data_IF_669276549760
#
_entry.id   IF_669276549760
#
_cell.length_a   1.000
_cell.length_b   1.000
_cell.length_c   1.000
_cell.angle_alpha   90.00
_cell.angle_beta   90.00
_cell.angle_gamma   90.00
#
_symmetry.space_group_name_H-M   'P 1'
#
loop_
_entity.id
_entity.type
_entity.pdbx_description
1 polymer ?
#
# COMPACT_ATOMS: atom_id res chain seq x y z
N UNK A 1 23.92 -64.42 -32.89
CA UNK A 1 22.69 -64.29 -33.43
C UNK A 1 21.65 -63.23 -33.85
N UNK A 2 21.71 -62.63 -35.01
CA UNK A 2 21.03 -62.17 -35.77
C UNK A 2 21.32 -60.46 -34.88
N UNK A 3 22.24 -59.49 -35.77
CA UNK A 3 21.92 -58.52 -36.68
C UNK A 3 20.50 -57.65 -37.24
N UNK A 4 20.10 -56.50 -36.87
CA UNK A 4 19.81 -55.97 -37.59
C UNK A 4 19.32 -54.52 -37.94
N UNK A 5 19.88 -53.46 -38.27
CA UNK A 5 20.01 -52.49 -38.25
C UNK A 5 19.07 -51.95 -39.28
N UNK A 6 17.97 -50.42 -38.75
CA UNK A 6 17.56 -49.85 -40.16
C UNK A 6 17.10 -48.76 -39.48
N UNK A 7 17.66 -47.98 -39.71
CA UNK A 7 17.05 -46.56 -39.66
C UNK A 7 16.44 -46.34 -41.01
N UNK A 8 15.62 -45.21 -40.88
CA UNK A 8 14.97 -44.14 -41.88
C UNK A 8 14.17 -43.59 -41.42
N UNK A 9 14.44 -42.27 -41.35
CA UNK A 9 13.78 -40.85 -41.64
C UNK A 9 13.18 -41.14 -43.33
N UNK A 10 12.00 -40.40 -43.14
CA UNK A 10 11.62 -39.47 -44.38
C UNK A 10 10.13 -39.14 -44.48
N UNK A 11 9.56 -38.14 -44.60
CA UNK A 11 8.28 -37.73 -44.75
C UNK A 11 7.58 -37.76 -46.38
N UNK A 12 6.44 -38.15 -46.09
CA UNK A 12 5.79 -37.77 -47.41
C UNK A 12 5.28 -36.22 -47.25
N UNK A 13 5.47 -35.04 -47.99
CA UNK A 13 4.48 -34.24 -48.28
C UNK A 13 3.75 -34.41 -49.50
N UNK A 14 2.47 -33.53 -49.76
CA UNK A 14 2.27 -32.43 -50.25
C UNK A 14 0.92 -32.33 -50.20
N UNK A 15 -0.03 -31.03 -50.10
CA UNK A 15 0.09 -29.71 -50.19
C UNK A 15 -1.21 -28.64 -49.28
N UNK A 16 -1.39 -28.03 -48.33
CA UNK A 16 -2.19 -27.03 -48.41
C UNK A 16 -3.54 -26.92 -49.11
N UNK A 17 -4.07 -26.20 -47.58
CA UNK A 17 -4.55 -24.85 -47.06
C UNK A 17 -5.57 -24.72 -45.71
N UNK A 18 -4.93 -23.80 -44.92
CA UNK A 18 -6.28 -22.98 -44.05
C UNK A 18 -7.39 -24.08 -43.62
N UNK A 19 -6.78 -24.04 -42.09
CA UNK A 19 -7.99 -22.91 -41.25
C UNK A 19 -6.65 -22.20 -39.80
N UNK A 20 -6.07 -21.39 -39.91
CA UNK A 20 -5.62 -20.82 -38.45
C UNK A 20 -6.15 -21.12 -37.30
N UNK A 21 -5.76 -21.31 -36.45
CA UNK A 21 -6.08 -21.45 -34.61
C UNK A 21 -6.17 -20.21 -34.41
N UNK A 22 -6.95 -19.46 -33.69
CA UNK A 22 -7.22 -17.96 -32.97
C UNK A 22 -5.96 -18.15 -31.96
N UNK A 23 -5.56 -16.75 -31.93
CA UNK A 23 -4.82 -15.97 -31.17
C UNK A 23 -5.59 -16.57 -29.60
N UNK A 24 -4.71 -17.17 -29.15
CA UNK A 24 -4.46 -16.42 -27.33
C UNK A 24 -4.09 -15.08 -27.58
N UNK A 25 -4.75 -14.45 -27.34
CA UNK A 25 -4.36 -13.26 -26.93
C UNK A 25 -3.64 -13.01 -25.79
N UNK A 26 -2.04 -13.11 -25.76
CA UNK A 26 -1.25 -12.40 -24.48
C UNK A 26 -1.35 -11.27 -24.68
N UNK A 27 -2.15 -10.70 -23.97
CA UNK A 27 -1.94 -9.18 -23.40
C UNK A 27 -0.32 -9.02 -22.89
N UNK A 28 0.33 -9.34 -23.55
CA UNK A 28 1.43 -8.47 -22.85
C UNK A 28 1.19 -7.09 -22.73
N UNK A 29 1.48 -6.75 -21.21
CA UNK A 29 1.39 -5.22 -21.05
C UNK A 29 3.11 -4.86 -21.16
N UNK A 30 3.40 -5.15 -22.77
CA UNK A 30 5.15 -4.54 -23.07
C UNK A 30 4.88 -3.14 -23.52
N UNK A 31 3.63 -2.72 -23.91
CA UNK A 31 3.94 -1.70 -24.78
C UNK A 31 3.75 -0.35 -23.94
N UNK A 32 3.05 -0.28 -22.53
CA UNK A 32 2.89 0.75 -21.73
C UNK A 32 4.52 1.01 -21.23
N UNK A 33 5.24 0.03 -20.70
CA UNK A 33 6.35 0.15 -20.28
C UNK A 33 7.25 1.01 -21.26
N UNK A 34 7.51 0.50 -22.57
CA UNK A 34 8.29 1.18 -23.82
C UNK A 34 8.32 2.22 -24.04
N UNK A 35 6.71 2.46 -24.75
CA UNK A 35 6.51 3.68 -24.84
C UNK A 35 6.82 5.30 -23.75
N UNK A 36 7.01 4.99 -22.39
CA UNK A 36 6.94 6.19 -21.60
C UNK A 36 8.50 5.90 -21.15
N UNK A 37 9.90 5.60 -21.28
CA UNK A 37 10.93 5.33 -21.15
C UNK A 37 11.41 6.32 -22.30
N UNK A 38 10.90 5.85 -23.20
CA UNK A 38 11.18 6.84 -25.25
C UNK A 38 10.40 8.11 -24.35
N UNK A 39 9.45 8.87 -24.31
CA UNK A 39 9.10 10.09 -23.99
C UNK A 39 10.33 11.03 -23.23
N UNK A 40 10.90 10.25 -21.94
CA UNK A 40 12.08 11.10 -21.19
C UNK A 40 12.96 10.92 -22.39
N UNK A 41 13.66 9.86 -23.02
CA UNK A 41 14.76 9.97 -23.31
C UNK A 41 14.83 10.93 -24.86
N UNK A 42 13.73 11.11 -25.46
CA UNK A 42 13.09 11.99 -26.35
C UNK A 42 12.60 13.28 -26.00
N UNK A 43 12.84 13.33 -24.68
CA UNK A 43 12.62 14.89 -24.47
C UNK A 43 14.84 15.74 -23.69
N UNK A 44 15.01 14.71 -23.34
CA UNK A 44 16.85 14.47 -23.04
C UNK A 44 17.37 14.58 -24.49
N UNK A 45 17.43 14.48 -25.48
CA UNK A 45 18.09 14.32 -26.67
C UNK A 45 17.49 15.90 -27.09
N UNK A 46 16.19 16.83 -26.82
CA UNK A 46 16.05 17.95 -27.16
C UNK A 46 16.82 18.77 -26.04
N UNK A 47 17.65 18.41 -24.79
CA UNK A 47 17.73 19.23 -23.92
C UNK A 47 18.82 19.91 -24.48
N UNK A 48 19.92 21.05 -25.06
CA UNK A 48 20.76 21.11 -25.53
C UNK A 48 22.13 21.23 -25.31
N UNK A 49 22.12 21.43 -23.59
CA UNK A 49 22.97 21.58 -22.67
C UNK A 49 23.17 20.45 -21.34
N UNK A 50 23.96 20.09 -20.86
CA UNK A 50 24.29 19.40 -19.89
C UNK A 50 24.22 20.24 -18.45
N UNK A 51 23.43 20.31 -17.67
CA UNK A 51 22.97 21.23 -16.58
C UNK A 51 24.24 21.30 -15.73
N UNK A 52 24.27 22.23 -15.05
CA UNK A 52 25.11 21.95 -13.96
C UNK A 52 25.02 20.98 -12.96
N UNK A 53 26.11 20.46 -12.49
CA UNK A 53 26.22 18.91 -11.43
C UNK A 53 24.95 19.78 -10.46
N UNK A 54 24.57 18.51 -9.93
CA UNK A 54 23.70 19.35 -8.57
C UNK A 54 24.23 19.56 -7.15
N UNK A 55 24.41 20.77 -6.84
CA UNK A 55 24.81 21.38 -5.35
C UNK A 55 23.81 20.98 -4.30
N UNK A 56 24.15 21.04 -3.28
CA UNK A 56 23.72 20.93 -2.04
C UNK A 56 22.27 21.62 -1.13
N UNK A 57 22.69 22.73 -2.15
CA UNK A 57 21.64 23.95 -1.87
C UNK A 57 20.44 23.79 -2.85
N UNK A 58 20.89 23.01 -4.07
CA UNK A 58 19.33 22.14 -5.06
C UNK A 58 18.44 21.55 -4.01
N UNK A 59 18.63 21.30 -3.21
CA UNK A 59 17.95 21.00 -1.91
C UNK A 59 17.15 21.35 -1.02
N UNK A 60 17.01 22.85 -1.03
CA UNK A 60 17.12 24.03 -0.02
C UNK A 60 15.20 24.52 -0.38
N UNK A 61 14.38 24.50 0.16
CA UNK A 61 13.71 25.79 0.24
C UNK A 61 13.68 26.88 0.84
N UNK A 62 12.80 27.65 0.82
CA UNK A 62 12.20 28.90 1.78
C UNK A 62 10.59 29.22 1.87
N UNK A 63 10.35 28.99 3.13
CA UNK A 63 9.21 29.32 3.19
C UNK A 63 8.78 30.41 4.49
N UNK A 64 8.13 31.63 4.67
CA UNK A 64 8.24 32.24 5.16
C UNK A 64 9.50 33.09 5.52
N UNK A 65 10.47 33.11 4.64
CA UNK A 65 11.61 33.58 4.93
C UNK A 65 12.57 33.09 5.50
N UNK A 66 11.93 31.57 6.15
CA UNK A 66 12.86 30.44 6.66
C UNK A 66 13.32 29.93 5.35
N UNK A 67 14.64 29.10 5.72
CA UNK A 67 14.87 28.59 5.12
C UNK A 67 15.13 26.48 5.71
N UNK A 68 14.71 26.38 4.82
CA UNK A 68 14.27 24.98 4.93
C UNK A 68 15.78 23.79 4.15
N UNK A 69 16.13 22.71 5.20
CA UNK A 69 17.02 21.96 4.82
C UNK A 69 16.84 20.82 5.37
N UNK A 70 17.91 19.94 5.82
CA UNK A 70 18.13 18.48 5.91
C UNK A 70 17.89 18.67 7.83
N UNK A 71 18.45 20.19 8.28
CA UNK A 71 18.94 20.07 9.94
C UNK A 71 17.37 21.03 10.48
N UNK A 72 16.58 21.16 9.67
CA UNK A 72 15.53 21.98 10.14
C UNK A 72 14.98 21.42 11.12
N UNK A 73 15.00 22.38 12.80
CA UNK A 73 14.00 21.63 13.46
C UNK A 73 12.95 22.10 13.16
N UNK A 74 11.65 21.13 12.96
CA UNK A 74 10.29 21.12 13.14
C UNK A 74 9.80 21.74 14.18
N UNK A 75 10.37 21.72 15.85
CA UNK A 75 9.30 21.81 17.08
C UNK A 75 10.17 23.79 16.79
N UNK A 76 10.97 24.08 16.21
CA UNK A 76 11.09 25.68 16.47
C UNK A 76 9.75 25.99 15.39
N UNK A 77 10.14 25.34 13.56
CA UNK A 77 8.77 25.67 13.26
C UNK A 77 7.30 26.14 13.76
N UNK A 78 7.13 24.89 14.43
CA UNK A 78 5.93 24.77 15.11
C UNK A 78 5.83 25.97 16.40
N UNK A 79 6.86 26.47 17.00
CA UNK A 79 6.55 27.46 18.47
C UNK A 79 6.40 28.60 17.23
N UNK A 80 7.54 28.52 16.10
CA UNK A 80 7.14 29.64 15.24
C UNK A 80 5.71 30.33 14.53
N UNK A 81 5.29 29.23 13.86
CA UNK A 81 4.19 29.47 13.18
C UNK A 81 2.83 28.68 13.89
N UNK A 82 3.09 27.59 14.75
CA UNK A 82 1.66 27.20 15.16
C UNK A 82 1.33 26.17 14.03
N UNK A 83 0.72 25.03 14.57
CA UNK A 83 -0.13 24.13 13.96
C UNK A 83 -1.35 24.91 13.15
N UNK A 84 -1.06 24.50 11.62
CA UNK A 84 -2.24 25.15 10.83
C UNK A 84 -3.66 24.81 10.97
N UNK A 85 -5.04 25.23 10.44
CA UNK A 85 -6.00 24.90 10.63
C UNK A 85 -6.11 23.49 9.92
N UNK A 86 -7.14 22.97 10.20
CA UNK A 86 -7.44 21.62 9.69
C UNK A 86 -6.43 20.47 10.42
N UNK A 87 -5.43 21.18 11.29
CA UNK A 87 -4.22 20.03 11.72
C UNK A 87 -5.00 18.64 12.57
N UNK A 88 -5.67 19.19 13.52
CA UNK A 88 -6.78 18.33 14.49
C UNK A 88 -7.45 17.45 13.58
N UNK A 89 -8.18 18.18 13.03
CA UNK A 89 -9.49 17.12 12.35
C UNK A 89 -8.52 16.22 11.24
N UNK A 90 -7.52 16.76 10.87
CA UNK A 90 -6.77 15.71 9.59
C UNK A 90 -6.16 14.57 11.00
N UNK A 91 -6.45 14.05 11.34
CA UNK A 91 -5.97 13.36 12.77
C UNK A 91 -4.12 13.51 13.14
N UNK A 92 -4.26 15.09 13.14
CA UNK A 92 -2.80 15.60 13.74
C UNK A 92 -1.70 15.41 13.07
N UNK A 93 -2.51 14.98 11.24
CA UNK A 93 -1.36 15.38 10.26
C UNK A 93 -0.73 13.04 10.19
N UNK A 94 -1.21 12.83 10.76
CA UNK A 94 -0.99 11.68 10.69
C UNK A 94 -0.89 10.80 9.33
N UNK A 95 0.17 10.43 8.81
CA UNK A 95 -0.07 9.44 7.71
C UNK A 95 0.73 8.03 7.71
N UNK A 96 1.52 8.02 8.78
CA UNK A 96 1.97 6.21 9.03
C UNK A 96 2.75 6.19 10.47
N UNK A 97 2.85 5.25 10.97
CA UNK A 97 3.16 4.41 12.42
C UNK A 97 3.21 3.18 12.38
N UNK A 98 4.36 2.85 13.54
CA UNK A 98 4.57 1.52 13.92
C UNK A 98 4.76 1.06 15.64
N UNK A 99 3.88 2.24 15.84
CA UNK A 99 3.96 2.23 17.58
C UNK A 99 5.04 2.68 18.40
N UNK A 100 6.08 2.98 18.01
CA UNK A 100 7.34 3.75 18.22
C UNK A 100 7.53 4.81 17.59
N UNK A 101 7.22 5.05 16.50
CA UNK A 101 7.39 6.49 15.64
C UNK A 101 6.15 6.44 15.01
N UNK A 102 5.86 7.86 14.16
CA UNK A 102 4.70 8.50 13.46
C UNK A 102 5.15 9.21 13.06
N UNK A 103 5.30 8.47 11.26
CA UNK A 103 5.32 9.62 10.27
C UNK A 103 4.05 10.64 10.26
N UNK A 104 4.17 12.00 9.95
CA UNK A 104 3.11 12.77 9.89
C UNK A 104 3.72 14.00 8.94
N UNK A 105 2.53 15.04 8.60
CA UNK A 105 2.82 15.99 7.60
C UNK A 105 2.02 17.36 8.36
N UNK A 106 3.04 18.30 8.52
CA UNK A 106 2.98 19.72 9.06
C UNK A 106 2.25 20.40 7.51
N UNK A 107 1.07 20.94 7.01
CA UNK A 107 0.81 21.65 5.77
C UNK A 107 0.33 23.15 6.14
N UNK A 108 1.35 24.10 5.43
CA UNK A 108 0.71 25.33 5.57
C UNK A 108 0.22 25.92 4.26
N UNK A 109 -0.81 26.54 4.23
CA UNK A 109 -1.23 27.44 6.03
C UNK A 109 -2.24 26.98 6.42
N UNK A 110 -2.87 25.10 5.31
CA UNK A 110 -3.86 24.72 5.71
C UNK A 110 -3.73 23.14 5.58
N UNK A 111 -4.28 22.51 5.67
CA UNK A 111 -4.65 20.73 5.04
C UNK A 111 -5.52 20.90 3.80
N UNK A 112 -6.35 21.10 3.45
CA UNK A 112 -7.11 21.54 2.13
C UNK A 112 -6.73 22.16 1.20
N UNK A 113 -6.03 22.65 1.10
CA UNK A 113 -5.14 23.30 -0.09
C UNK A 113 -3.51 23.68 0.91
N UNK A 114 -2.65 23.38 1.12
CA UNK A 114 -1.60 23.13 1.16
C UNK A 114 -0.90 23.76 0.43
N UNK A 115 0.19 24.91 0.58
CA UNK A 115 1.16 25.66 -0.16
C UNK A 115 2.73 25.00 0.23
N UNK A 116 2.71 23.71 1.12
CA UNK A 116 3.95 23.63 1.57
C UNK A 116 3.87 22.15 2.62
N UNK A 117 4.28 21.21 2.47
CA UNK A 117 3.92 20.37 3.41
C UNK A 117 5.19 19.83 3.87
N UNK A 118 5.46 19.76 5.09
CA UNK A 118 6.79 19.28 5.88
C UNK A 118 6.34 17.62 6.33
N UNK A 119 6.94 16.81 5.32
CA UNK A 119 6.64 15.22 6.34
C UNK A 119 7.95 15.18 7.67
N UNK A 120 7.29 14.85 8.54
CA UNK A 120 7.78 14.88 9.85
C UNK A 120 8.53 12.86 10.32
N UNK A 121 8.93 12.77 10.98
CA UNK A 121 8.78 11.31 12.02
C UNK A 121 9.24 11.82 13.52
N UNK A 122 8.46 11.58 13.82
CA UNK A 122 8.39 11.44 15.27
C UNK A 122 8.58 10.45 15.82
N UNK A 123 9.20 10.05 17.36
CA UNK A 123 9.40 9.41 18.21
C UNK A 123 8.26 9.61 18.86
N UNK A 124 7.48 8.50 19.59
CA UNK A 124 6.25 8.24 20.28
C UNK A 124 6.66 8.30 21.44
N UNK A 125 6.43 9.83 22.35
CA UNK A 125 7.07 9.33 24.10
C UNK A 125 5.89 9.44 24.84
N UNK A 126 6.26 8.78 26.46
CA UNK A 126 4.66 9.48 27.12
C UNK A 126 5.29 10.67 27.91
N UNK A 127 4.40 11.44 27.89
CA UNK A 127 4.68 12.62 29.07
C UNK A 127 3.43 12.72 30.02
N UNK A 128 3.83 12.15 31.00
CA UNK A 128 2.27 12.05 32.03
C UNK A 128 1.82 10.81 31.64
N UNK A 129 0.56 10.82 31.24
CA UNK A 129 -0.47 9.76 30.92
C UNK A 129 -1.05 10.09 29.20
N UNK A 130 -0.15 11.12 28.33
CA UNK A 130 -0.45 11.25 26.84
C UNK A 130 0.48 10.86 26.73
N UNK A 131 0.51 10.31 25.18
CA UNK A 131 1.37 10.23 23.91
C UNK A 131 1.57 11.56 23.42
N UNK A 132 2.67 11.35 23.37
CA UNK A 132 3.25 12.83 22.32
C UNK A 132 4.52 12.65 21.38
N UNK A 133 4.77 14.38 20.73
CA UNK A 133 6.18 13.71 19.80
C UNK A 133 7.45 14.03 20.84
N UNK A 134 7.75 12.94 21.00
CA UNK A 134 9.27 13.30 21.15
C UNK A 134 10.23 13.64 19.97
N UNK A 135 11.48 13.27 20.70
CA UNK A 135 12.49 13.00 19.32
C UNK A 135 12.05 13.45 18.24
N UNK A 136 12.05 14.24 17.19
CA UNK A 136 11.47 14.60 15.59
C UNK A 136 12.47 15.22 14.69
N UNK A 137 12.68 14.52 13.45
CA UNK A 137 13.17 15.28 12.50
C UNK A 137 12.61 15.38 11.00
N UNK A 138 12.60 15.95 10.11
CA UNK A 138 12.67 16.48 8.95
C UNK A 138 12.91 15.49 7.74
N UNK A 139 11.70 14.70 7.70
CA UNK A 139 11.75 13.56 6.92
C UNK A 139 11.76 14.36 4.75
N UNK A 140 11.34 15.08 4.39
CA UNK A 140 10.87 15.60 3.34
C UNK A 140 9.88 17.37 3.48
N UNK A 141 10.28 17.44 2.64
CA UNK A 141 9.29 18.53 1.98
C UNK A 141 8.62 18.61 0.67
N UNK A 142 7.27 18.50 0.60
CA UNK A 142 6.24 18.93 -0.88
C UNK A 142 6.17 20.03 -0.78
N UNK A 143 6.42 20.95 -2.15
CA UNK A 143 5.82 22.05 -2.46
C UNK A 143 4.28 21.50 -3.25
N UNK A 144 3.36 22.22 -2.88
CA UNK A 144 2.09 21.77 -3.18
C UNK A 144 1.42 23.18 -4.06
N UNK A 145 2.12 24.09 -4.14
CA UNK A 145 1.79 25.50 -4.84
C UNK A 145 2.39 25.48 -5.80
N UNK A 146 1.94 26.17 -7.11
CA UNK A 146 2.95 26.77 -8.52
C UNK A 146 3.45 28.29 -8.00
N UNK A 147 3.41 28.41 -7.14
CA UNK A 147 4.08 29.96 -6.54
C UNK A 147 5.37 30.06 -5.60
N UNK A 148 5.93 28.41 -5.37
CA UNK A 148 7.25 27.94 -4.64
C UNK A 148 7.70 27.59 -5.94
N UNK A 149 9.31 28.21 -6.10
CA UNK A 149 10.36 27.16 -7.26
C UNK A 149 11.00 26.97 -6.48
N UNK A 150 11.83 26.01 -6.76
CA UNK A 150 13.07 25.09 -6.35
C UNK A 150 14.29 26.61 -7.06
N UNK A 151 15.04 26.13 -6.21
CA UNK A 151 16.35 26.81 -6.13
C UNK A 151 16.97 27.08 -7.81
N UNK A 152 16.40 25.82 -8.56
CA UNK A 152 16.66 25.95 -10.19
C UNK A 152 15.79 26.86 -10.89
N UNK A 153 14.24 27.16 -10.26
CA UNK A 153 13.49 27.44 -10.47
C UNK A 153 12.13 26.77 -11.27
N UNK A 154 12.45 25.73 -10.97
CA UNK A 154 11.33 24.28 -11.11
C UNK A 154 10.03 24.77 -10.04
N UNK A 155 9.01 24.88 -10.38
CA UNK A 155 7.25 24.89 -9.84
C UNK A 155 6.95 23.93 -10.61
N UNK A 156 6.11 23.35 -9.87
CA UNK A 156 4.29 23.00 -10.16
C UNK A 156 3.59 23.55 -11.72
N UNK A 157 3.50 22.41 -12.51
CA UNK A 157 2.89 23.32 -13.69
C UNK A 157 3.95 23.01 -14.83
N UNK A 158 4.80 23.46 -14.52
CA UNK A 158 5.96 23.37 -15.48
C UNK A 158 6.00 21.54 -16.25
N UNK A 159 6.79 21.81 -17.60
CA UNK A 159 6.40 20.60 -18.86
C UNK A 159 8.22 19.70 -17.74
N UNK A 160 7.65 18.57 -18.33
CA UNK A 160 8.89 17.71 -18.84
C UNK A 160 10.45 18.38 -19.03
N UNK A 161 9.84 18.72 -20.64
CA UNK A 161 10.73 19.07 -20.79
C UNK A 161 12.24 20.16 -20.24
N UNK A 162 11.19 20.95 -19.53
CA UNK A 162 11.35 22.01 -18.03
C UNK A 162 13.12 21.35 -17.14
N UNK A 163 12.37 20.35 -16.54
CA UNK A 163 12.80 19.68 -15.79
C UNK A 163 14.17 18.83 -16.50
N UNK A 164 13.76 17.92 -17.35
CA UNK A 164 15.57 18.14 -18.14
C UNK A 164 16.42 19.02 -18.30
N UNK A 165 16.13 20.37 -18.45
CA UNK A 165 16.71 21.25 -18.64
C UNK A 165 17.60 21.84 -17.48
N UNK A 166 17.10 22.15 -16.37
CA UNK A 166 17.33 22.58 -15.33
C UNK A 166 18.23 21.09 -14.77
N UNK A 167 17.96 20.15 -14.90
CA UNK A 167 18.18 18.79 -13.68
C UNK A 167 18.98 18.08 -14.55
N UNK A 168 18.77 17.46 -15.80
CA UNK A 168 19.62 16.78 -16.72
C UNK A 168 19.20 15.26 -16.81
N UNK A 169 19.75 14.53 -16.71
CA UNK A 169 19.71 13.03 -16.88
C UNK A 169 19.39 12.63 -15.12
N UNK A 170 18.11 11.83 -14.94
CA UNK A 170 17.60 11.75 -13.41
C UNK A 170 18.65 10.25 -12.70
N UNK A 171 18.85 10.13 -11.70
CA UNK A 171 19.34 8.91 -11.26
C UNK A 171 18.75 7.79 -11.46
N UNK A 172 17.29 8.54 -11.36
CA UNK A 172 16.01 7.20 -11.57
C UNK A 172 14.78 7.58 -12.06
N UNK A 173 14.80 6.84 -13.21
CA UNK A 173 13.01 7.23 -14.16
C UNK A 173 12.04 5.68 -13.49
N UNK A 174 10.91 6.33 -13.44
CA UNK A 174 9.82 5.46 -13.38
C UNK A 174 8.59 5.94 -14.24
N UNK A 175 8.00 5.44 -14.22
CA UNK A 175 6.52 6.28 -14.82
C UNK A 175 5.90 7.37 -13.70
N UNK A 176 6.15 8.54 -14.63
CA UNK A 176 4.98 9.48 -13.87
C UNK A 176 5.82 10.20 -12.95
N UNK A 177 7.52 9.74 -12.61
CA UNK A 177 8.29 10.33 -11.50
C UNK A 177 9.59 10.45 -11.62
N UNK A 178 10.59 11.60 -11.37
CA UNK A 178 11.72 11.32 -11.93
C UNK A 178 12.64 11.57 -10.59
N UNK A 179 14.36 10.70 -10.07
CA UNK A 179 14.27 11.04 -9.11
C UNK A 179 15.86 11.50 -8.83
N UNK A 180 16.79 12.51 -9.00
CA UNK A 180 17.73 13.11 -8.65
C UNK A 180 17.97 13.08 -7.17
N UNK A 181 19.96 12.83 -7.02
CA UNK A 181 20.46 12.32 -6.08
C UNK A 181 21.38 13.07 -6.18
N UNK A 182 21.44 13.15 -4.58
CA UNK A 182 22.85 13.72 -4.58
C UNK A 182 23.20 13.41 -2.79
N UNK A 183 24.43 12.80 -2.10
CA UNK A 183 24.78 12.35 -0.71
C UNK A 183 23.57 12.40 0.07
N UNK A 184 23.09 11.12 -0.44
CA UNK A 184 21.40 11.05 0.42
C UNK A 184 20.52 12.18 0.34
N UNK A 185 20.49 12.91 -0.39
CA UNK A 185 19.32 14.00 -0.50
C UNK A 185 18.52 13.83 -1.72
N UNK A 186 17.65 13.74 -2.03
CA UNK A 186 16.46 13.59 -2.71
C UNK A 186 15.64 14.39 -3.33
N UNK A 187 15.57 14.80 -4.68
CA UNK A 187 14.97 15.59 -5.58
C UNK A 187 14.05 15.01 -6.42
N UNK A 188 12.46 14.47 -5.66
CA UNK A 188 11.63 13.53 -6.67
C UNK A 188 10.93 14.68 -7.37
N UNK A 189 10.27 14.25 -8.20
CA UNK A 189 9.41 15.31 -9.58
C UNK A 189 8.54 14.32 -10.22
N UNK A 190 7.33 14.31 -9.49
CA UNK A 190 5.68 13.74 -9.87
C UNK A 190 5.98 14.36 -11.24
N UNK A 191 5.25 13.82 -12.45
CA UNK A 191 4.40 13.89 -13.50
C UNK A 191 3.50 13.75 -14.10
N UNK A 192 2.30 14.67 -14.58
CA UNK A 192 1.29 13.86 -15.32
C UNK A 192 1.91 13.41 -16.50
N UNK A 193 1.58 12.27 -17.22
CA UNK A 193 2.42 11.68 -18.41
C UNK A 193 1.57 11.97 -19.61
N UNK A 194 0.12 12.34 -19.23
CA UNK A 194 -0.83 12.67 -20.52
C UNK A 194 -0.46 14.12 -20.93
N UNK A 195 -0.12 15.05 -19.44
CA UNK A 195 0.19 16.40 -19.96
C UNK A 195 1.37 16.44 -20.05
N UNK A 196 2.15 16.12 -19.73
CA UNK A 196 3.99 16.47 -19.46
C UNK A 196 3.85 17.33 -18.80
N UNK A 197 2.93 17.77 -17.51
CA UNK A 197 3.34 18.76 -16.35
C UNK A 197 3.54 18.49 -15.21
N UNK A 198 4.06 18.80 -14.25
CA UNK A 198 4.78 18.53 -12.72
C UNK A 198 3.47 19.02 -12.20
N UNK A 199 3.32 18.08 -11.31
CA UNK A 199 2.30 18.26 -10.19
C UNK A 199 2.52 17.87 -8.90
N UNK A 200 3.49 17.18 -8.58
CA UNK A 200 4.66 17.07 -7.37
C UNK A 200 5.71 17.33 -7.44
N UNK A 201 5.86 18.08 -6.32
CA UNK A 201 7.70 18.08 -5.91
C UNK A 201 8.24 17.62 -4.66
N UNK A 202 8.58 16.86 -4.50
CA UNK A 202 9.35 16.18 -3.25
C UNK A 202 11.26 16.50 -3.38
N UNK A 203 11.31 17.21 -1.76
CA UNK A 203 12.51 17.22 -1.54
C UNK A 203 12.50 16.77 -0.38
N UNK A 204 13.79 15.12 -0.24
CA UNK A 204 13.91 14.72 0.55
C UNK A 204 15.25 14.28 0.96
N UNK A 205 15.15 14.59 2.75
CA UNK A 205 16.70 14.57 3.66
C UNK A 205 16.88 13.15 3.96
N UNK A 206 15.95 13.22 5.06
CA UNK A 206 16.33 11.60 5.91
C UNK A 206 14.60 10.61 5.96
N UNK A 207 14.38 10.62 4.16
CA UNK A 207 13.45 9.40 4.01
C UNK A 207 13.83 8.27 4.49
N UNK A 208 14.98 7.97 3.66
CA UNK A 208 15.97 6.30 3.96
C UNK A 208 16.26 6.23 5.23
N UNK A 209 16.58 7.16 6.70
CA UNK A 209 16.70 7.11 7.97
C UNK A 209 15.27 6.89 8.38
N UNK A 210 13.78 7.24 8.10
CA UNK A 210 12.92 7.78 8.58
C UNK A 210 12.11 5.94 7.96
N UNK A 211 12.61 5.76 6.79
CA UNK A 211 11.74 4.16 6.17
C UNK A 211 12.56 2.94 7.31
N UNK A 212 13.75 3.19 7.31
CA UNK A 212 14.76 2.32 8.41
C UNK A 212 13.90 2.66 9.59
N UNK A 213 13.82 3.73 10.69
CA UNK A 213 13.22 3.29 11.54
C UNK A 213 12.02 3.17 11.81
N UNK A 214 10.77 3.06 10.27
CA UNK A 214 9.59 2.87 10.75
C UNK A 214 9.59 1.44 10.59
N UNK A 215 10.50 0.47 9.88
CA UNK A 215 10.67 -0.75 9.55
C UNK A 215 11.56 -1.50 10.91
N UNK A 216 12.38 -0.87 11.47
CA UNK A 216 13.20 -0.94 12.58
C UNK A 216 12.95 -0.81 13.74
N UNK A 217 12.16 0.07 14.03
CA UNK A 217 11.45 0.37 15.25
C UNK A 217 10.23 -1.05 14.88
N UNK A 218 10.49 -1.78 15.31
CA UNK A 218 8.77 -2.71 15.45
C UNK A 218 8.15 -2.49 14.14
N UNK A 219 8.01 -3.54 13.21
CA UNK A 219 7.56 -4.56 13.75
C UNK A 219 7.63 -4.93 14.92
N UNK A 220 6.91 -4.86 15.75
CA UNK A 220 6.57 -5.66 16.84
C UNK A 220 5.92 -6.45 16.28
N UNK A 221 6.35 -7.94 15.71
CA UNK A 221 5.12 -8.47 16.10
C UNK A 221 4.76 -8.92 17.34
N UNK A 222 4.54 -8.02 17.81
CA UNK A 222 3.53 -8.08 19.18
C UNK A 222 2.45 -8.40 19.16
N UNK A 223 2.17 -8.85 17.79
CA UNK A 223 0.63 -8.97 17.15
C UNK A 223 0.88 -10.24 16.94
N UNK A 224 2.14 -10.64 15.91
CA UNK A 224 2.00 -10.77 15.12
C UNK A 224 3.32 -12.24 15.21
N UNK A 225 3.28 -12.79 16.70
CA UNK A 225 3.77 -14.40 16.30
C UNK A 225 3.34 -15.57 16.05
N UNK A 226 3.72 -16.36 14.90
CA UNK A 226 2.64 -17.50 15.18
C UNK A 226 2.75 -18.54 15.88
N UNK A 227 1.59 -18.92 15.97
CA UNK A 227 1.03 -19.90 17.28
C UNK A 227 2.13 -21.18 16.56
N UNK A 228 2.29 -22.13 17.57
CA UNK A 228 3.16 -23.19 17.56
C UNK A 228 2.32 -24.00 17.09
N UNK A 229 0.78 -24.22 17.47
CA UNK A 229 -0.34 -24.70 16.79
C UNK A 229 -0.75 -24.51 15.41
N UNK A 230 -0.46 -23.04 15.22
CA UNK A 230 -0.99 -22.51 14.03
C UNK A 230 0.17 -22.35 12.90
N UNK A 231 1.09 -22.99 13.19
CA UNK A 231 2.80 -23.01 11.92
C UNK A 231 2.06 -23.61 10.58
N UNK A 232 2.19 -22.30 9.18
CA UNK A 232 3.01 -21.50 9.06
C UNK A 232 2.32 -20.19 8.64
N UNK A 233 1.08 -20.19 9.97
CA UNK A 233 0.57 -19.38 10.39
C UNK A 233 1.38 -18.07 11.00
N UNK A 234 1.14 -16.83 10.64
CA UNK A 234 1.05 -15.54 11.40
C UNK A 234 -0.01 -14.55 12.14
N UNK A 235 -0.38 -14.53 13.22
CA UNK A 235 -1.72 -14.01 13.37
C UNK A 235 -1.68 -12.99 13.71
N UNK A 236 -2.92 -12.29 13.27
CA UNK A 236 -3.08 -10.42 12.87
C UNK A 236 -3.43 -10.49 14.25
N UNK A 237 -2.92 -9.95 15.68
CA UNK A 237 -3.86 -9.68 16.66
C UNK A 237 -4.96 -8.43 16.27
N UNK A 238 -4.48 -7.22 15.91
CA UNK A 238 -5.22 -6.15 16.01
C UNK A 238 -6.92 -6.46 14.87
N UNK A 239 -6.68 -7.35 14.37
CA UNK A 239 -7.76 -8.17 13.70
C UNK A 239 -8.28 -9.60 14.30
N UNK A 240 -8.12 -9.70 15.29
CA UNK A 240 -8.19 -11.06 16.12
C UNK A 240 -9.16 -10.95 17.57
N UNK A 241 -10.34 -11.32 17.69
CA UNK A 241 -11.43 -10.69 18.63
C UNK A 241 -11.96 -12.00 19.73
N UNK A 242 -12.09 -11.61 20.59
CA UNK A 242 -13.16 -12.46 21.42
C UNK A 242 -13.82 -11.83 21.32
N UNK A 243 -14.90 -12.53 21.22
CA UNK A 243 -16.28 -12.16 20.62
C UNK A 243 -17.25 -13.10 21.16
N UNK A 244 -19.07 -12.71 20.70
CA UNK A 244 -19.88 -14.10 20.80
C UNK A 244 -20.63 -14.02 19.68
N UNK A 245 -20.35 -15.36 18.96
CA UNK A 245 -21.00 -15.37 17.82
C UNK A 245 -22.51 -16.48 17.49
N UNK A 246 -23.58 -15.73 17.53
CA UNK A 246 -24.95 -16.64 17.65
C UNK A 246 -24.33 -18.17 16.99
N UNK A 247 -24.75 -19.21 17.93
CA UNK A 247 -24.44 -20.36 17.27
C UNK A 247 -23.55 -21.25 17.72
N UNK A 248 -22.24 -20.53 18.08
CA UNK A 248 -21.06 -20.43 18.53
C UNK A 248 -20.90 -20.09 20.52
N UNK A 249 -21.69 -19.07 20.55
CA UNK A 249 -21.19 -18.47 21.95
C UNK A 249 -19.97 -18.00 21.93
N UNK A 250 -19.23 -17.77 22.90
CA UNK A 250 -17.92 -17.27 23.32
C UNK A 250 -17.12 -17.83 22.55
N UNK A 251 -16.20 -16.99 22.09
CA UNK A 251 -15.24 -17.67 20.96
C UNK A 251 -14.24 -16.53 20.95
N UNK A 252 -13.24 -17.20 20.65
CA UNK A 252 -11.87 -16.20 19.90
C UNK A 252 -11.67 -16.21 18.44
N UNK A 253 -12.30 -14.90 17.78
CA UNK A 253 -12.17 -15.49 16.12
C UNK A 253 -10.50 -15.29 15.92
N UNK A 254 -10.03 -15.97 15.12
CA UNK A 254 -8.46 -15.44 14.66
C UNK A 254 -8.48 -15.54 13.36
N UNK A 255 -7.79 -14.00 12.93
CA UNK A 255 -7.20 -13.55 11.81
C UNK A 255 -5.83 -14.13 11.45
N UNK A 256 -5.27 -14.70 10.33
CA UNK A 256 -3.80 -14.96 9.93
C UNK A 256 -3.31 -14.51 8.55
N UNK A 257 -2.22 -14.56 8.76
CA UNK A 257 -2.19 -14.57 7.16
C UNK A 257 -0.74 -15.54 7.54
N UNK A 258 -0.22 -16.47 6.02
CA UNK A 258 0.39 -17.16 5.72
C UNK A 258 1.70 -17.03 5.91
N UNK A 259 2.86 -17.52 6.17
CA UNK A 259 4.13 -16.61 6.48
C UNK A 259 5.04 -16.96 5.01
N UNK A 260 5.60 -15.77 4.82
CA UNK A 260 6.98 -15.91 4.20
C UNK A 260 7.80 -16.83 3.33
N UNK A 261 8.15 -17.60 4.15
CA UNK A 261 8.92 -18.76 4.41
C UNK A 261 8.81 -19.89 3.61
N UNK A 262 7.54 -19.68 3.44
CA UNK A 262 7.19 -20.81 1.97
C UNK A 262 7.52 -20.72 0.80
N UNK A 263 7.83 -19.49 0.27
CA UNK A 263 8.03 -19.31 -1.02
C UNK A 263 6.54 -19.07 -1.68
N UNK A 264 5.67 -19.01 -1.00
CA UNK A 264 3.74 -18.80 -1.55
C UNK A 264 3.29 -17.57 -1.63
N UNK A 265 2.46 -17.05 -2.26
CA UNK A 265 2.14 -15.88 -1.87
C UNK A 265 1.32 -15.51 -0.06
N UNK A 266 1.61 -14.67 0.15
CA UNK A 266 1.12 -13.98 1.67
C UNK A 266 -0.53 -14.25 1.09
N UNK A 267 -1.03 -15.48 1.87
CA UNK A 267 -2.45 -15.17 1.84
C UNK A 267 -3.50 -15.54 3.51
N UNK A 268 -4.38 -15.09 3.28
CA UNK A 268 -5.50 -15.04 4.55
C UNK A 268 -5.80 -16.47 4.83
N UNK A 269 -5.88 -16.84 6.10
CA UNK A 269 -6.84 -17.85 6.49
C UNK A 269 -7.12 -17.40 7.97
N UNK A 270 -8.61 -18.02 8.39
CA UNK A 270 -9.29 -17.67 9.37
C UNK A 270 -9.61 -18.87 10.59
N UNK A 271 -9.58 -18.97 11.80
CA UNK A 271 -10.47 -19.65 12.75
C UNK A 271 -11.25 -19.16 13.77
N UNK A 272 -11.41 -20.04 14.35
CA UNK A 272 -12.48 -20.13 15.65
C UNK A 272 -11.40 -21.11 16.55
N UNK A 273 -11.19 -20.34 17.42
CA UNK A 273 -10.63 -20.93 18.73
C UNK A 273 -11.47 -20.89 19.90
N UNK A 274 -11.30 -21.75 21.01
CA UNK A 274 -12.02 -21.69 22.75
C UNK A 274 -11.03 -20.31 23.39
N UNK A 275 -12.29 -19.82 23.66
CA UNK A 275 -11.81 -18.89 24.29
C UNK A 275 -11.91 -19.29 25.93
N UNK A 276 -10.19 -19.34 26.61
CA UNK A 276 -9.81 -20.20 27.61
C UNK A 276 -8.73 -19.22 28.40
N UNK A 277 -8.88 -19.35 29.72
CA UNK A 277 -8.28 -18.27 30.33
C UNK A 277 -6.72 -19.27 29.80
N UNK A 278 -5.55 -18.34 30.21
CA UNK A 278 -4.10 -18.57 30.09
C UNK A 278 -3.50 -19.79 30.31
N UNK A 279 -4.20 -21.05 30.86
CA UNK A 279 -3.65 -21.95 31.27
C UNK A 279 -4.25 -23.27 30.43
N UNK A 280 -5.36 -23.49 29.46
CA UNK A 280 -6.00 -24.24 28.60
C UNK A 280 -5.43 -24.03 27.00
N UNK A 281 -4.74 -25.57 27.25
CA UNK A 281 -4.07 -25.44 25.40
C UNK A 281 -5.05 -24.51 24.00
N UNK A 282 -4.80 -23.79 23.41
CA UNK A 282 -5.74 -23.02 22.54
C UNK A 282 -6.06 -23.89 22.01
N UNK A 283 -7.56 -24.49 21.60
CA UNK A 283 -7.77 -25.38 21.11
C UNK A 283 -8.44 -24.75 19.75
N UNK A 284 -8.30 -25.02 18.43
CA UNK A 284 -8.66 -24.75 17.12
C UNK A 284 -10.39 -25.50 17.48
N UNK A 285 -11.25 -24.78 16.97
CA UNK A 285 -12.63 -25.14 17.18
C UNK A 285 -13.37 -25.15 15.34
N UNK A 286 -12.46 -24.47 14.60
CA UNK A 286 -13.26 -24.11 13.52
C UNK A 286 -12.28 -24.03 12.49
N UNK A 287 -11.96 -24.02 11.22
CA UNK A 287 -11.45 -23.46 10.53
C UNK A 287 -12.37 -22.92 8.95
N UNK A 288 -12.76 -21.80 8.49
CA UNK A 288 -13.12 -21.43 7.51
C UNK A 288 -12.78 -21.76 6.42
N UNK A 289 -13.91 -21.71 5.16
CA UNK A 289 -13.29 -21.91 4.03
C UNK A 289 -12.81 -20.83 2.91
N UNK A 290 -11.85 -21.09 2.24
CA UNK A 290 -11.34 -20.42 1.77
C UNK A 290 -11.18 -18.56 1.22
N UNK A 291 -10.58 -18.06 1.97
CA UNK A 291 -11.11 -16.45 1.89
C UNK A 291 -11.17 -15.82 -0.14
N UNK A 292 -12.34 -15.71 0.00
CA UNK A 292 -12.11 -14.93 -1.48
C UNK A 292 -11.09 -13.77 -2.18
N UNK A 293 -10.40 -13.02 -1.09
CA UNK A 293 -9.42 -11.97 -1.62
C UNK A 293 -8.16 -13.35 -1.70
N UNK A 294 -7.82 -14.54 -1.31
CA UNK A 294 -6.64 -15.13 -2.00
C UNK A 294 -6.91 -15.96 -3.14
N UNK A 295 -6.58 -14.70 -4.07
CA UNK A 295 -7.20 -14.57 -5.80
C UNK A 295 -5.13 -14.91 -6.38
N UNK A 296 -4.63 -15.13 -5.86
CA UNK A 296 -3.19 -15.59 -6.53
C UNK A 296 -2.12 -13.94 -6.65
N UNK A 297 -2.47 -12.72 -5.45
CA UNK A 297 -2.19 -11.95 -5.00
C UNK A 297 -1.53 -11.51 -3.31
N UNK A 298 -0.52 -11.16 -3.44
CA UNK A 298 0.11 -11.25 -1.64
C UNK A 298 -0.59 -9.51 -1.07
N UNK A 299 -1.05 -10.32 0.00
CA UNK A 299 -2.36 -9.84 1.07
C UNK A 299 -0.95 -9.13 1.89
N UNK A 300 -1.45 -7.70 2.11
CA UNK A 300 -0.43 -6.90 2.64
C UNK A 300 -0.82 -6.90 4.49
N UNK A 301 -2.47 -6.68 4.37
CA UNK A 301 -2.95 -7.09 5.87
C UNK A 301 -4.73 -7.55 6.04
N UNK A 302 -5.20 -7.34 6.75
CA UNK A 302 -5.90 -7.88 7.22
C UNK A 302 -6.83 -6.29 7.97
N UNK A 303 -7.74 -5.56 6.99
CA UNK A 303 -8.01 -4.45 7.06
C UNK A 303 -9.04 -3.79 8.26
N UNK A 304 -10.58 -5.14 7.96
CA UNK A 304 -10.83 -4.68 9.10
C UNK A 304 -11.98 -6.26 9.56
N UNK A 305 -12.51 -6.10 10.21
CA UNK A 305 -13.52 -7.72 10.54
C UNK A 305 -14.82 -7.34 11.28
N UNK A 306 -15.87 -7.63 10.82
CA UNK A 306 -17.42 -7.30 11.55
C UNK A 306 -17.80 -8.51 11.47
N UNK A 307 -18.48 -8.72 13.03
CA UNK A 307 -19.53 -9.76 13.15
C UNK A 307 -20.96 -9.21 13.57
N UNK A 308 -22.22 -9.34 12.28
CA UNK A 308 -23.37 -9.25 11.87
C UNK A 308 -23.87 -10.05 11.25
N UNK A 309 -25.29 -10.33 11.92
CA UNK A 309 -26.44 -10.63 11.34
C UNK A 309 -26.74 -10.02 9.88
N UNK A 310 -26.33 -10.70 8.38
CA UNK A 310 -26.81 -9.83 7.69
C UNK A 310 -27.52 -10.48 6.75
N UNK A 311 -28.14 -11.44 7.03
CA UNK A 311 -29.22 -12.05 6.20
C UNK A 311 -30.34 -12.30 6.97
N UNK A 312 -30.83 -11.94 8.33
CA UNK A 312 -31.70 -11.74 8.81
C UNK A 312 -32.08 -13.41 9.40
N UNK A 313 -31.35 -14.34 9.59
CA UNK A 313 -31.30 -15.53 10.03
C UNK A 313 -31.44 -15.87 11.19
N UNK A 314 -30.27 -15.00 12.22
CA UNK A 314 -30.24 -14.70 13.36
C UNK A 314 -29.12 -15.31 13.65
N UNK A 315 -28.11 -15.80 13.20
CA UNK A 315 -26.67 -16.01 13.47
C UNK A 315 -25.84 -15.35 12.70
N UNK A 316 -25.03 -15.41 13.03
CA UNK A 316 -23.51 -14.31 12.86
C UNK A 316 -22.73 -14.37 11.86
N UNK A 317 -22.93 -13.69 11.16
CA UNK A 317 -21.75 -13.56 9.81
C UNK A 317 -20.73 -13.03 9.73
N UNK A 318 -19.60 -13.29 9.17
CA UNK A 318 -18.02 -12.44 9.45
C UNK A 318 -18.27 -11.88 7.80
N UNK A 319 -17.94 -10.04 8.05
CA UNK A 319 -17.38 -9.71 6.69
C UNK A 319 -15.94 -9.52 7.32
N UNK A 320 -15.01 -9.82 6.08
CA UNK A 320 -13.48 -9.37 6.09
C UNK A 320 -12.98 -8.27 4.92
N UNK A 321 -12.37 -7.43 5.85
CA UNK A 321 -11.85 -7.03 4.47
C UNK A 321 -10.03 -7.02 4.75
N UNK A 322 -9.51 -6.86 3.62
CA UNK A 322 -8.23 -6.92 3.61
C UNK A 322 -7.67 -5.75 2.66
N UNK A 323 -6.85 -5.49 2.41
CA UNK A 323 -5.66 -4.76 1.31
C UNK A 323 -4.43 -5.85 0.41
N UNK A 324 -4.70 -5.72 -0.82
CA UNK A 324 -3.69 -6.61 -1.61
C UNK A 324 -2.80 -5.61 -1.84
N UNK A 325 -1.69 -6.28 -2.46
CA UNK A 325 -0.75 -5.39 -3.03
C UNK A 325 -0.99 -5.79 -4.30
N UNK A 326 -1.25 -4.13 -5.00
CA UNK A 326 -1.28 -4.04 -6.28
C UNK A 326 0.24 -3.36 -7.24
N UNK A 327 1.35 -3.08 -6.11
CA UNK A 327 2.59 -2.34 -6.46
C UNK A 327 3.17 -1.84 -5.42
N UNK A 328 4.49 -1.21 -5.78
CA UNK A 328 5.25 -0.69 -4.46
C UNK A 328 5.36 0.86 -4.57
N UNK A 329 5.23 1.80 -4.63
CA UNK A 329 5.40 2.91 -5.14
C UNK A 329 6.29 4.14 -4.21
N UNK A 330 6.27 5.12 -4.52
CA UNK A 330 7.58 6.42 -3.53
C UNK A 330 6.43 6.70 -1.89
N UNK A 331 5.10 6.08 -1.94
CA UNK A 331 4.18 6.47 -1.03
C UNK A 331 4.19 5.03 0.09
N UNK A 332 4.24 4.29 -0.28
CA UNK A 332 4.64 2.80 -0.26
C UNK A 332 4.18 1.97 -0.95
N UNK A 333 3.71 0.53 -0.03
CA UNK A 333 2.33 -0.76 -0.74
C UNK A 333 1.38 0.69 -1.25
N UNK A 334 1.25 0.12 -2.77
CA UNK A 334 -0.13 0.14 -3.06
C UNK A 334 -0.93 -0.85 -2.83
N UNK A 335 -1.76 -0.61 -2.17
CA UNK A 335 -2.96 -1.40 -2.07
C UNK A 335 -4.51 -1.41 -2.78
N UNK A 336 -5.18 -2.17 -2.99
CA UNK A 336 -6.68 -2.21 -3.17
C UNK A 336 -7.76 -3.41 -2.11
N UNK A 337 -8.55 -2.53 -1.53
CA UNK A 337 -9.28 -2.91 -0.65
C UNK A 337 -9.54 -4.58 -1.63
N UNK A 338 -10.05 -5.71 -0.78
CA UNK A 338 -10.62 -7.40 -1.12
C UNK A 338 -11.21 -7.30 -0.31
N UNK A 339 -12.80 -7.47 0.02
CA UNK A 339 -13.83 -8.02 0.90
C UNK A 339 -14.48 -9.09 0.96
N UNK A 340 -14.60 -10.27 1.37
CA UNK A 340 -15.27 -11.68 1.69
C UNK A 340 -16.31 -11.63 2.28
N UNK A 341 -17.47 -12.17 2.57
CA UNK A 341 -18.38 -13.17 3.70
C UNK A 341 -18.42 -14.23 4.15
N UNK A 342 -18.29 -14.37 5.27
CA UNK A 342 -18.74 -15.92 5.54
C UNK A 342 -20.17 -15.49 6.31
N UNK A 343 -21.15 -16.56 5.47
CA UNK A 343 -22.18 -16.83 6.03
C UNK A 343 -22.74 -17.55 6.89
N UNK A 344 -22.94 -17.69 7.69
CA UNK A 344 -23.13 -18.63 8.77
C UNK A 344 -24.58 -19.79 8.57
N UNK A 345 -24.21 -20.95 8.66
CA UNK A 345 -25.18 -22.34 8.34
C UNK A 345 -26.22 -22.85 9.39
N UNK A 346 -26.63 -23.37 9.60
CA UNK A 346 -27.72 -23.51 11.06
C UNK A 346 -26.74 -24.89 11.69
N UNK A 347 -26.02 -25.27 11.01
CA UNK A 347 -25.34 -27.42 11.45
C UNK A 347 -23.81 -25.98 12.01
N UNK A 348 -23.72 -25.08 12.36
CA UNK A 348 -22.66 -24.10 12.48
C UNK A 348 -21.46 -23.82 11.87
N UNK A 349 -21.58 -24.44 10.69
CA UNK A 349 -20.11 -24.25 10.16
C UNK A 349 -20.92 -22.89 8.67
N UNK A 350 -19.51 -22.39 8.66
CA UNK A 350 -19.45 -21.26 7.51
C UNK A 350 -19.40 -21.30 6.12
N UNK A 351 -19.86 -20.64 5.10
CA UNK A 351 -19.88 -20.60 3.83
C UNK A 351 -19.96 -19.55 3.14
N UNK A 352 -19.11 -19.08 2.02
CA UNK A 352 -18.54 -18.06 0.63
C UNK A 352 -19.87 -17.73 -0.28
N UNK A 353 -20.29 -16.89 -0.83
CA UNK A 353 -21.30 -16.64 -1.96
C UNK A 353 -20.54 -16.16 -2.98
N UNK A 354 -19.25 -16.77 -3.54
CA UNK A 354 -18.39 -16.46 -4.91
C UNK A 354 -19.01 -15.28 -5.79
N UNK A 355 -20.28 -15.53 -6.17
CA UNK A 355 -20.70 -14.31 -7.01
C UNK A 355 -21.27 -12.69 -6.35
N UNK A 356 -21.62 -12.90 -5.30
CA UNK A 356 -21.75 -11.78 -3.96
C UNK A 356 -20.33 -11.26 -3.64
N UNK A 357 -19.65 -11.95 -3.42
CA UNK A 357 -18.06 -11.65 -3.03
C UNK A 357 -17.77 -10.86 -4.23
N UNK A 358 -17.83 -11.35 -5.48
CA UNK A 358 -17.07 -11.05 -6.69
C UNK A 358 -18.14 -9.57 -7.17
N UNK A 359 -19.13 -9.16 -6.80
CA UNK A 359 -19.95 -8.50 -7.03
C UNK A 359 -19.62 -7.24 -5.88
N UNK A 360 -20.12 -7.28 -5.02
CA UNK A 360 -19.12 -6.09 -4.31
C UNK A 360 -17.66 -5.60 -4.34
N UNK A 361 -16.80 -6.63 -4.73
CA UNK A 361 -15.86 -5.94 -5.12
C UNK A 361 -15.63 -5.37 -6.59
N UNK A 362 -16.22 -5.78 -7.43
CA UNK A 362 -16.11 -5.19 -8.70
C UNK A 362 -16.94 -3.74 -8.70
N UNK A 363 -17.91 -3.78 -8.30
CA UNK A 363 -18.71 -2.11 -8.00
C UNK A 363 -17.96 -1.46 -6.89
N UNK A 364 -17.15 -1.54 -5.92
CA UNK A 364 -16.29 -0.97 -5.38
C UNK A 364 -16.82 -0.42 -4.09
N UNK A 365 -17.79 -1.58 -3.55
CA UNK A 365 -18.74 -1.43 -2.39
C UNK A 365 -17.58 -2.35 -1.03
N UNK A 366 -16.48 -2.66 -1.37
CA UNK A 366 -15.65 -3.25 -0.80
C UNK A 366 -14.73 -1.98 0.19
N UNK A 367 -15.13 -0.81 -0.10
CA UNK A 367 -13.63 -0.39 0.33
C UNK A 367 -13.92 -0.06 2.33
N UNK A 368 -15.06 -0.03 2.61
CA UNK A 368 -15.52 -0.22 4.05
C UNK A 368 -16.30 -0.84 4.42
N UNK A 369 -16.28 -1.32 6.08
CA UNK A 369 -17.41 -2.47 6.17
C UNK A 369 -18.96 -2.05 6.42
N UNK A 370 -18.93 -0.58 6.37
CA UNK A 370 -20.48 0.27 6.03
C UNK A 370 -21.11 -0.12 4.89
N UNK A 371 -19.85 -0.01 4.04
CA UNK A 371 -20.23 -0.07 2.35
C UNK A 371 -20.83 -1.47 1.78
N UNK A 372 -19.82 -2.57 2.32
CA UNK A 372 -20.03 -4.06 2.33
C UNK A 372 -21.42 -4.43 2.71
N UNK A 373 -21.93 -4.05 4.44
CA UNK A 373 -23.32 -4.17 4.93
C UNK A 373 -24.25 -3.61 4.12
N UNK A 374 -24.45 -2.40 3.93
CA UNK A 374 -24.99 -1.59 3.08
C UNK A 374 -25.53 -1.87 1.63
N UNK A 375 -24.32 -2.66 1.15
CA UNK A 375 -24.68 -3.52 -0.31
C UNK A 375 -25.55 -4.86 0.21
N UNK A 376 -24.95 -5.66 1.27
CA UNK A 376 -25.27 -7.12 1.65
C UNK A 376 -26.93 -6.59 1.64
N UNK A 377 -27.11 -5.99 2.52
CA UNK A 377 -28.86 -5.72 3.03
C UNK A 377 -29.85 -5.43 1.68
N UNK A 378 -29.64 -5.55 0.55
CA UNK A 378 -30.33 -5.20 -0.77
C UNK A 378 -30.27 -6.54 -1.23
N UNK A 379 -29.32 -7.23 -0.96
CA UNK A 379 -29.92 -8.85 -1.48
C UNK A 379 -30.45 -9.23 -0.92
N UNK A 380 -31.15 -10.13 -1.56
CA UNK A 380 -31.85 -11.62 -1.02
C UNK A 380 -30.58 -12.70 -0.87
N UNK A 381 -30.51 -13.13 0.15
CA UNK A 381 -29.58 -14.05 0.65
C UNK A 381 -30.23 -15.50 1.26
N UNK A 382 -30.06 -15.80 0.94
CA UNK A 382 -30.88 -17.22 1.70
C UNK A 382 -29.49 -18.73 1.74
N UNK A 383 -29.03 -18.84 3.16
CA UNK A 383 -27.82 -19.73 3.30
C UNK A 383 -28.44 -21.05 3.95
N UNK A 384 -28.65 -22.19 3.36
CA UNK A 384 -29.35 -23.36 3.89
C UNK A 384 -28.67 -23.60 5.33
#
# INVERSE_FOLDING_TARGET
>A
MLIMIFGVTACGSTSINNYKSEKTVSVKDESTWNYRSEKVEKAQNIASADPESLQDDDFEVSYRSHKIDKNTDIKELIHKWGYSEGFEANNRGYNSGNGTYRRWSLSYPNYEEPEIRFVVLSKIELEGEELVDGESYLVAVSLENPKFKTKRGLKIGDTLGKVLQLYGKPSIVTNGSLLYSKNGLHLRIQWDTETEKVNNIFIEYNMEKSIEQQRSADYVEEDAQPDPDLEPYTIQREQSFTTILNGWGEVKFISTLKDEDTNDLIQAKFFLEVNSDKNVENKILYEFPEFYGNNGKMIDRIKAVSFKDLNQDGRTDIVIIADYITGVNAHGIETLPIAGIYFQKKDKTYTTLPELDKSINQTGHNRTLQNVIQYVSKQRINVQ
#
